data_IF_193522771281
#
_entry.id   IF_193522771281
#
_cell.length_a   1.000
_cell.length_b   1.000
_cell.length_c   1.000
_cell.angle_alpha   90.00
_cell.angle_beta   90.00
_cell.angle_gamma   90.00
#
_symmetry.space_group_name_H-M   'P 1'
#
loop_
_entity.id
_entity.type
_entity.pdbx_description
1 polymer ?
#
# COMPACT_ATOMS: atom_id res chain seq x y z
N UNK A 1 6.75 -2.73 -10.81
CA UNK A 1 7.21 -1.91 -9.80
C UNK A 1 7.64 -3.24 -9.08
N UNK A 2 8.58 -3.07 -8.14
CA UNK A 2 9.11 -3.33 -7.48
C UNK A 2 9.44 -2.96 -5.86
N UNK A 3 8.49 -3.36 -5.06
CA UNK A 3 8.34 -3.43 -3.74
C UNK A 3 9.46 -3.44 -2.77
N UNK A 4 10.34 -3.00 -1.90
CA UNK A 4 11.37 -3.35 -1.37
C UNK A 4 11.41 -3.05 0.14
N UNK A 5 11.61 -4.18 0.99
CA UNK A 5 11.86 -4.08 2.38
C UNK A 5 13.42 -3.99 3.06
N UNK A 6 13.58 -2.71 3.58
CA UNK A 6 15.08 -2.84 4.13
C UNK A 6 14.91 -3.38 6.05
N UNK A 7 15.42 -4.17 6.29
CA UNK A 7 15.23 -4.56 7.13
C UNK A 7 16.33 -4.15 8.18
N UNK A 8 15.80 -3.51 9.45
CA UNK A 8 16.28 -2.65 9.88
C UNK A 8 16.93 -3.58 11.54
N UNK A 9 17.02 -4.66 11.38
CA UNK A 9 18.01 -5.35 12.15
C UNK A 9 19.12 -6.39 11.54
N UNK A 10 19.37 -5.33 10.28
CA UNK A 10 20.43 -6.61 9.43
C UNK A 10 21.17 -5.34 8.44
N UNK A 11 20.45 -4.56 7.86
CA UNK A 11 21.01 -3.90 7.21
C UNK A 11 20.44 -4.75 5.40
N UNK A 12 19.88 -5.65 5.30
CA UNK A 12 19.54 -6.84 3.97
C UNK A 12 17.97 -5.98 3.48
N UNK A 13 18.31 -6.32 2.27
CA UNK A 13 16.61 -5.80 1.78
C UNK A 13 16.46 -6.93 0.81
N UNK A 14 15.12 -7.15 0.68
CA UNK A 14 13.98 -8.00 -0.11
C UNK A 14 13.29 -7.14 -0.80
N UNK A 15 13.15 -7.71 -1.99
CA UNK A 15 12.33 -7.11 -2.95
C UNK A 15 10.74 -7.76 -3.62
N UNK A 16 9.50 -7.75 -3.60
CA UNK A 16 8.42 -8.49 -3.94
C UNK A 16 8.03 -7.44 -5.22
N UNK A 17 7.72 -8.13 -6.64
CA UNK A 17 6.78 -7.82 -7.64
C UNK A 17 5.73 -7.52 -6.78
N UNK A 18 5.19 -5.76 -6.89
CA UNK A 18 3.99 -5.62 -6.22
C UNK A 18 3.82 -4.11 -7.29
N UNK A 19 2.35 -4.20 -7.41
CA UNK A 19 1.74 -2.61 -7.78
C UNK A 19 2.63 -2.59 -9.49
N UNK A 20 2.17 -1.55 -10.56
CA UNK A 20 2.52 -1.09 -11.36
C UNK A 20 3.29 0.63 -11.80
N UNK A 21 3.76 0.59 -12.90
CA UNK A 21 4.95 1.79 -12.62
C UNK A 21 3.93 3.48 -12.35
N UNK A 22 2.71 3.07 -12.59
CA UNK A 22 1.81 4.56 -12.47
C UNK A 22 1.07 4.58 -10.92
N UNK A 23 1.76 3.61 -9.74
CA UNK A 23 0.54 3.06 -9.35
C UNK A 23 1.99 4.32 -7.77
N UNK A 24 0.78 5.17 -6.79
CA UNK A 24 1.42 5.52 -5.79
C UNK A 24 1.84 4.36 -4.50
N UNK A 25 3.27 4.38 -4.03
CA UNK A 25 3.22 3.48 -2.56
C UNK A 25 2.70 4.22 -1.55
N UNK A 26 1.69 3.18 -1.06
CA UNK A 26 0.46 3.59 0.23
C UNK A 26 1.55 2.84 1.68
N UNK A 27 2.52 2.36 1.70
CA UNK A 27 2.51 1.33 3.06
C UNK A 27 1.85 1.64 4.32
N UNK A 28 1.37 0.63 5.16
CA UNK A 28 1.10 0.76 6.48
C UNK A 28 0.17 -0.32 7.24
N UNK A 29 0.05 -0.51 8.12
CA UNK A 29 -0.35 -1.51 8.82
C UNK A 29 -2.10 -1.70 8.59
N UNK A 30 -2.73 -2.33 7.78
CA UNK A 30 -4.10 -2.54 7.03
C UNK A 30 -5.03 -3.87 7.63
N UNK A 31 -4.11 -4.65 8.33
CA UNK A 31 -5.06 -5.64 9.10
C UNK A 31 -4.49 -5.50 10.97
N UNK A 32 -3.90 -4.58 10.69
CA UNK A 32 -3.57 -4.80 12.48
C UNK A 32 -2.76 -5.43 13.28
N UNK A 33 -1.78 -6.04 12.56
CA UNK A 33 -1.06 -6.99 12.82
C UNK A 33 0.50 -6.34 13.59
N UNK A 34 0.66 -5.52 13.49
CA UNK A 34 1.87 -4.09 13.68
C UNK A 34 2.91 -4.42 13.05
N UNK A 35 2.65 -5.28 11.35
CA UNK A 35 3.69 -5.26 10.53
C UNK A 35 3.23 -3.93 9.73
N UNK A 36 3.78 -3.30 8.53
CA UNK A 36 3.68 -2.49 7.18
C UNK A 36 3.40 -3.83 6.34
N UNK A 37 2.40 -3.48 5.61
CA UNK A 37 1.53 -4.00 4.21
C UNK A 37 2.60 -3.35 3.18
N UNK A 38 2.68 -4.33 2.21
CA UNK A 38 2.83 -3.65 0.78
C UNK A 38 1.37 -3.52 0.17
N UNK A 39 1.34 -1.77 -0.35
CA UNK A 39 0.46 -1.01 -0.22
C UNK A 39 0.65 -0.55 -1.79
N UNK A 40 -0.57 0.12 -2.58
CA UNK A 40 -0.04 1.08 -3.96
C UNK A 40 -1.75 1.48 -3.76
N UNK A 41 -1.66 2.93 -4.07
CA UNK A 41 -2.84 3.33 -4.81
C UNK A 41 -2.73 4.02 -6.19
N UNK A 42 -3.67 3.24 -6.87
CA UNK A 42 -3.50 3.72 -8.18
C UNK A 42 -4.49 4.52 -8.71
N UNK A 43 -4.28 5.97 -8.93
CA UNK A 43 -5.03 7.64 -9.30
C UNK A 43 -5.85 7.14 -10.27
N UNK A 44 -5.21 6.13 -11.71
CA UNK A 44 -6.35 6.18 -13.03
C UNK A 44 -7.43 5.45 -12.75
N UNK A 45 -7.95 4.69 -11.38
CA UNK A 45 -8.83 4.42 -11.33
C UNK A 45 -9.47 4.36 -9.95
N UNK A 46 -9.09 5.24 -9.21
CA UNK A 46 -9.10 5.43 -7.48
C UNK A 46 -9.39 3.96 -6.63
N UNK A 47 -8.12 3.17 -6.67
CA UNK A 47 -8.41 1.84 -6.26
C UNK A 47 -7.19 1.75 -5.66
N UNK A 48 -7.45 1.46 -4.33
CA UNK A 48 -5.87 0.79 -3.48
C UNK A 48 -6.06 -0.46 -3.29
N UNK A 49 -4.80 -0.87 -3.52
CA UNK A 49 -4.48 -2.54 -3.58
C UNK A 49 -3.78 -2.54 -2.33
N UNK A 50 -3.85 -3.79 -1.43
CA UNK A 50 -3.40 -3.97 -0.34
C UNK A 50 -2.93 -5.49 -0.15
N UNK A 51 -1.54 -5.48 0.07
CA UNK A 51 -0.87 -7.05 0.50
C UNK A 51 -0.82 -7.17 2.00
N UNK A 52 -1.60 -7.53 2.38
CA UNK A 52 -2.19 -7.72 3.80
C UNK A 52 -1.55 -9.05 4.63
N UNK A 53 -0.30 -8.71 5.11
CA UNK A 53 0.45 -10.00 6.10
C UNK A 53 -0.17 -11.26 6.46
N UNK A 54 -1.45 -11.08 7.09
CA UNK A 54 -2.47 -12.02 7.89
C UNK A 54 -3.85 -12.10 7.17
N UNK A 55 -4.02 -11.31 6.71
CA UNK A 55 -5.29 -10.83 6.19
C UNK A 55 -5.46 -11.31 4.54
N UNK A 56 -4.50 -11.49 4.01
CA UNK A 56 -4.22 -11.65 2.24
C UNK A 56 -4.75 -10.35 1.94
N UNK A 57 -5.35 -10.38 0.59
CA UNK A 57 -4.85 -9.14 -0.80
C UNK A 57 -6.76 -8.21 -0.36
N UNK A 58 -6.66 -7.28 0.16
CA UNK A 58 -7.42 -5.88 -0.19
C UNK A 58 -7.51 -5.97 -1.25
N UNK A 59 -9.13 -5.15 -2.41
CA UNK A 59 -8.96 -4.18 -3.55
C UNK A 59 -10.09 -3.49 -2.89
N UNK A 60 -9.90 -1.97 -3.15
CA UNK A 60 -10.61 -1.07 -2.32
C UNK A 60 -10.95 0.26 -3.32
N UNK A 61 -12.22 0.23 -3.59
CA UNK A 61 -11.77 1.52 -4.35
C UNK A 61 -12.21 2.71 -3.53
N UNK A 62 -11.67 3.79 -3.93
CA UNK A 62 -11.95 5.17 -3.00
C UNK A 62 -12.65 6.19 -4.05
N UNK A 63 -13.65 6.93 -3.73
CA UNK A 63 -14.58 7.12 -4.45
C UNK A 63 -14.54 7.16 -5.59
N UNK A 64 -15.20 8.04 -6.38
CA UNK A 64 -15.09 7.27 -8.11
C UNK A 64 -14.35 8.61 -9.10
N UNK A 65 -14.59 7.92 -10.37
CA UNK A 65 -13.58 8.95 -11.28
C UNK A 65 -13.43 10.33 -11.43
N UNK A 66 -12.80 11.10 -10.24
CA UNK A 66 -12.25 12.28 -10.24
C UNK A 66 -12.44 12.96 -8.89
N UNK A 67 -12.74 11.94 -8.14
CA UNK A 67 -12.48 11.98 -6.35
C UNK A 67 -11.17 12.04 -6.71
N UNK A 68 -10.87 13.51 -5.61
CA UNK A 68 -9.44 13.86 -4.96
C UNK A 68 -9.64 13.22 -3.46
N UNK A 69 -8.26 11.91 -2.86
CA UNK A 69 -8.66 11.56 -1.95
C UNK A 69 -7.66 12.79 -0.83
N UNK A 70 -8.49 13.38 0.39
CA UNK A 70 -7.50 14.23 0.83
C UNK A 70 -6.57 13.71 1.14
N UNK A 71 -5.27 14.41 1.26
CA UNK A 71 -3.67 14.12 2.47
C UNK A 71 -4.18 13.85 3.57
N UNK A 72 -4.03 12.63 4.37
CA UNK A 72 -3.75 12.30 5.31
C UNK A 72 -4.58 13.05 6.30
N UNK A 73 -5.81 12.46 6.58
CA UNK A 73 -6.49 12.68 8.00
C UNK A 73 -5.91 11.48 8.91
N UNK A 74 -5.15 11.79 9.37
CA UNK A 74 -4.90 10.87 10.74
C UNK A 74 -5.61 10.95 11.48
N UNK A 75 -6.74 10.20 11.65
CA UNK A 75 -8.21 10.29 12.82
C UNK A 75 -7.32 8.92 13.58
N UNK A 76 -7.03 9.65 14.91
CA UNK A 76 -6.38 8.89 16.39
C UNK A 76 -7.62 8.15 16.67
#
# INVERSE_FOLDING_TARGET
>A
MNWFVLRSEDYSYFGVPFGSSTDVPAAGDYDGDGKMDAAVFRPSNSTGYFNRSTAGILIQQFGTTGDVPLPSAFVR
#
